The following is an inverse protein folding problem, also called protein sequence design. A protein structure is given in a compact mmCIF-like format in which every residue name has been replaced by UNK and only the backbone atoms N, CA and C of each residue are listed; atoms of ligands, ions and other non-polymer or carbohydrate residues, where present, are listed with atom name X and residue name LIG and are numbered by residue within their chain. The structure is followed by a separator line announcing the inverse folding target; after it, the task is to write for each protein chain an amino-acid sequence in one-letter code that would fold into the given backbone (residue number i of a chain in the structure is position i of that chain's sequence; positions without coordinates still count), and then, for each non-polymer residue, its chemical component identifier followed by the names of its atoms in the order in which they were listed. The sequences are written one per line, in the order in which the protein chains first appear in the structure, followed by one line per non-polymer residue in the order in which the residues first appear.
data_IF_695954426959
#
_entry.id   IF_695954426959
#
_cell.length_a   1.000
_cell.length_b   1.000
_cell.length_c   1.000
_cell.angle_alpha   90.00
_cell.angle_beta   90.00
_cell.angle_gamma   90.00
#
_symmetry.space_group_name_H-M   'P 1'
#
loop_
_entity.id
_entity.type
_entity.pdbx_description
1 polymer ?
#
# COMPACT_ATOMS: atom_id res chain seq x y z
N UNK A 1 37.89 38.34 24.44
CA UNK A 1 36.79 38.55 22.80
C UNK A 1 36.89 37.12 22.03
N UNK A 2 38.37 36.17 22.16
CA UNK A 2 38.26 35.62 21.39
C UNK A 2 37.49 33.59 21.78
N UNK A 3 37.19 33.51 22.85
CA UNK A 3 36.48 32.59 23.15
C UNK A 3 34.66 32.44 22.92
N UNK A 4 34.28 33.42 22.37
CA UNK A 4 32.61 33.28 21.96
C UNK A 4 32.62 33.51 20.87
N UNK A 5 33.57 33.36 19.46
CA UNK A 5 33.16 33.44 18.22
C UNK A 5 33.58 31.81 17.92
N UNK A 6 34.27 30.62 18.32
CA UNK A 6 34.29 29.48 18.12
C UNK A 6 33.46 28.66 18.71
N UNK A 7 32.07 29.24 19.70
CA UNK A 7 31.00 28.45 20.40
C UNK A 7 30.17 28.55 19.35
N UNK A 8 30.02 29.67 17.91
CA UNK A 8 29.27 29.91 17.23
C UNK A 8 28.69 29.56 15.90
N UNK A 9 30.18 28.63 15.69
CA UNK A 9 30.14 28.06 14.08
C UNK A 9 29.89 26.69 14.39
N UNK A 10 29.40 25.71 15.26
CA UNK A 10 29.50 24.19 15.62
C UNK A 10 27.57 24.30 15.75
N UNK A 11 27.24 25.25 16.74
CA UNK A 11 26.20 25.02 17.05
C UNK A 11 24.95 25.27 16.00
N UNK A 12 25.11 26.50 15.20
CA UNK A 12 24.16 26.87 13.55
C UNK A 12 24.32 25.62 12.99
N UNK A 13 25.45 24.68 12.91
CA UNK A 13 25.98 23.60 11.89
C UNK A 13 24.84 21.94 12.21
N UNK A 14 24.36 21.84 13.68
CA UNK A 14 23.38 21.02 13.76
C UNK A 14 22.39 20.75 12.87
N UNK A 15 21.29 22.11 13.16
CA UNK A 15 19.83 21.45 12.26
C UNK A 15 19.94 22.19 11.12
N UNK A 16 21.29 22.27 10.60
CA UNK A 16 21.95 22.38 9.30
C UNK A 16 22.06 20.91 8.59
N UNK A 17 22.43 20.60 9.29
CA UNK A 17 22.76 19.12 9.17
C UNK A 17 22.05 17.63 9.02
N UNK A 18 20.91 17.72 10.66
CA UNK A 18 19.39 17.53 10.42
C UNK A 18 18.49 17.66 9.24
N UNK A 19 18.38 19.10 8.44
CA UNK A 19 17.58 19.48 7.53
C UNK A 19 18.33 18.49 6.13
N UNK A 20 19.29 18.87 6.09
CA UNK A 20 20.34 17.78 5.01
C UNK A 20 20.44 16.37 5.18
N UNK A 21 19.67 16.06 6.13
CA UNK A 21 19.79 14.62 6.40
C UNK A 21 21.14 13.73 6.36
N UNK A 22 22.01 14.51 6.30
CA UNK A 22 23.40 14.06 5.57
C UNK A 22 24.39 13.62 6.91
N UNK A 23 23.89 12.52 7.21
CA UNK A 23 25.16 11.48 7.78
C UNK A 23 26.26 10.85 6.95
N UNK A 24 27.56 11.31 6.65
CA UNK A 24 28.78 10.52 5.94
C UNK A 24 28.38 9.55 4.12
N UNK A 25 28.48 10.58 3.58
CA UNK A 25 28.78 9.80 2.07
C UNK A 25 27.53 10.45 1.14
N UNK A 26 26.20 9.81 1.97
CA UNK A 26 25.28 10.63 1.31
C UNK A 26 24.41 11.53 1.63
N UNK A 27 23.98 12.43 0.59
CA UNK A 27 23.52 14.20 0.48
C UNK A 27 22.12 13.75 0.36
N UNK A 28 20.87 13.88 0.93
CA UNK A 28 19.86 14.19 0.37
C UNK A 28 19.33 15.42 0.42
N UNK A 29 19.94 15.68 -1.03
CA UNK A 29 19.56 17.34 -0.93
C UNK A 29 18.41 17.88 -1.02
N UNK A 30 18.07 19.34 -0.95
CA UNK A 30 16.71 19.61 -0.63
C UNK A 30 16.04 19.80 -2.22
N UNK A 31 16.96 19.33 -3.29
CA UNK A 31 16.49 18.76 -5.00
C UNK A 31 16.04 17.29 -4.61
N UNK A 32 16.35 16.49 -3.82
CA UNK A 32 15.97 15.20 -4.20
C UNK A 32 14.97 15.20 -3.57
N UNK A 33 14.59 16.06 -2.20
CA UNK A 33 13.32 15.62 -1.70
C UNK A 33 12.47 16.32 -2.83
N UNK A 34 12.60 17.72 -3.06
CA UNK A 34 11.42 17.76 -4.55
C UNK A 34 11.80 17.04 -5.37
N UNK A 35 13.01 16.36 -5.81
CA UNK A 35 12.28 15.22 -6.64
C UNK A 35 11.50 13.81 -6.64
N UNK A 36 11.66 13.39 -5.10
CA UNK A 36 10.63 12.49 -4.37
C UNK A 36 9.20 13.21 -4.31
N UNK A 37 9.22 14.39 -4.09
CA UNK A 37 7.91 14.89 -4.03
C UNK A 37 7.38 15.19 -5.45
N UNK A 38 7.73 15.34 -6.57
CA UNK A 38 7.45 15.29 -7.37
C UNK A 38 7.07 13.96 -8.61
N UNK A 39 7.86 12.62 -7.98
CA UNK A 39 8.01 11.48 -8.39
C UNK A 39 6.57 10.96 -7.34
N UNK A 40 6.28 11.51 -6.43
CA UNK A 40 5.16 10.89 -5.27
C UNK A 40 3.69 11.64 -6.13
N UNK A 41 3.78 12.62 -6.48
CA UNK A 41 2.77 13.23 -7.31
C UNK A 41 2.45 13.09 -8.78
N UNK A 42 3.55 12.18 -9.60
CA UNK A 42 3.21 11.13 -10.74
C UNK A 42 3.07 10.12 -10.65
N UNK A 43 3.43 9.79 -9.43
CA UNK A 43 3.17 8.02 -9.13
C UNK A 43 1.56 8.16 -8.73
N UNK A 44 1.47 8.72 -8.29
CA UNK A 44 -0.04 8.83 -7.44
C UNK A 44 -1.08 9.13 -9.32
N UNK A 45 -0.60 10.04 -9.60
CA UNK A 45 -1.55 10.49 -10.78
C UNK A 45 -1.68 9.13 -11.51
N UNK A 46 -0.35 9.06 -11.89
CA UNK A 46 -0.21 7.46 -12.47
C UNK A 46 -0.84 6.19 -12.51
N UNK A 47 -0.90 5.84 -11.06
CA UNK A 47 -2.34 4.95 -10.22
C UNK A 47 -3.95 5.49 -10.62
N UNK A 48 -3.66 6.95 -10.39
CA UNK A 48 -5.84 7.02 -10.57
C UNK A 48 -5.83 6.43 -12.22
N UNK A 49 -5.00 6.59 -13.23
CA UNK A 49 -5.00 6.21 -14.43
C UNK A 49 -5.54 4.64 -14.25
N UNK A 50 -4.37 3.85 -13.99
CA UNK A 50 -4.47 2.55 -13.77
C UNK A 50 -5.88 2.08 -13.07
N UNK A 51 -6.23 2.99 -12.46
CA UNK A 51 -7.55 2.75 -11.60
C UNK A 51 -9.12 3.40 -12.28
N UNK A 52 -8.79 3.99 -13.11
CA UNK A 52 -9.68 4.14 -14.22
C UNK A 52 -9.72 3.41 -15.60
N UNK A 53 -8.96 2.34 -15.44
CA UNK A 53 -9.47 1.45 -16.58
C UNK A 53 -10.30 0.01 -15.78
N UNK A 54 -10.31 0.28 -14.10
CA UNK A 54 -11.45 -0.96 -13.47
C UNK A 54 -12.67 -0.36 -13.26
N UNK A 55 -13.24 0.82 -14.32
CA UNK A 55 -14.34 1.70 -13.72
C UNK A 55 -15.97 0.58 -13.89
N UNK A 56 -15.69 -0.41 -14.80
CA UNK A 56 -16.69 -1.41 -15.17
C UNK A 56 -16.17 -2.50 -14.61
N UNK A 57 -15.98 -2.66 -13.39
CA UNK A 57 -15.86 -3.80 -12.28
C UNK A 57 -16.32 -3.29 -10.98
N UNK A 58 -16.18 -4.01 -10.23
CA UNK A 58 -16.28 -4.44 -8.47
C UNK A 58 -15.50 -3.09 -8.18
N UNK A 59 -14.80 -3.02 -8.45
CA UNK A 59 -14.16 -1.80 -7.68
C UNK A 59 -15.25 0.07 -7.37
N UNK A 60 -15.86 -0.50 -8.97
CA UNK A 60 -16.91 0.66 -8.70
C UNK A 60 -17.80 0.82 -7.51
N UNK A 61 -18.43 -0.50 -6.97
CA UNK A 61 -19.29 -0.44 -6.11
C UNK A 61 -18.75 -0.27 -4.87
N UNK A 62 -17.04 -1.19 -4.48
CA UNK A 62 -16.67 -1.28 -3.13
C UNK A 62 -15.88 0.18 -2.82
N UNK A 63 -15.43 0.96 -3.86
CA UNK A 63 -14.24 2.11 -3.66
C UNK A 63 -14.68 3.28 -4.85
N UNK A 64 -16.31 4.01 -4.57
CA UNK A 64 -16.44 4.80 -5.55
C UNK A 64 -15.85 5.90 -5.58
N UNK A 65 -15.64 6.18 -4.46
CA UNK A 65 -14.77 7.35 -4.24
C UNK A 65 -13.25 7.78 -5.20
N UNK A 66 -12.84 6.74 -5.99
CA UNK A 66 -11.37 6.38 -6.43
C UNK A 66 -12.10 6.45 -8.23
N UNK A 67 -13.00 5.55 -8.05
CA UNK A 67 -13.14 5.51 -9.93
C UNK A 67 -14.24 6.48 -10.21
N UNK A 68 -14.54 7.66 -9.26
CA UNK A 68 -15.45 9.10 -10.03
C UNK A 68 -14.09 10.29 -10.86
N UNK A 69 -14.81 10.87 -11.75
CA UNK A 69 -13.72 12.02 -12.32
C UNK A 69 -13.94 12.68 -12.22
N UNK A 70 -13.11 12.93 -10.77
CA UNK A 70 -12.88 14.27 -10.21
C UNK A 70 -11.47 14.69 -9.55
N UNK A 71 -11.12 15.89 -8.82
CA UNK A 71 -10.77 16.55 -8.17
C UNK A 71 -10.20 15.25 -6.91
N UNK A 72 -11.52 15.20 -6.68
CA UNK A 72 -12.03 14.39 -5.25
C UNK A 72 -10.72 12.71 -4.96
N UNK A 73 -11.04 12.31 -6.11
CA UNK A 73 -10.61 11.12 -6.41
C UNK A 73 -8.90 10.64 -6.59
N UNK A 74 -8.88 11.93 -7.58
CA UNK A 74 -6.88 12.18 -7.54
C UNK A 74 -6.86 12.61 -6.27
N UNK A 75 -7.18 13.60 -5.46
CA UNK A 75 -6.64 13.70 -4.14
C UNK A 75 -6.93 12.64 -3.27
N UNK A 76 -7.77 12.34 -2.95
CA UNK A 76 -7.97 11.17 -1.83
C UNK A 76 -6.88 9.53 -2.50
N UNK A 77 -6.48 9.81 -3.30
CA UNK A 77 -6.01 8.51 -3.72
C UNK A 77 -4.55 9.08 -3.43
N UNK A 78 -4.01 10.03 -3.89
CA UNK A 78 -2.80 10.75 -3.42
C UNK A 78 -2.30 10.64 -2.25
N UNK A 79 -3.79 11.02 -0.90
CA UNK A 79 -3.28 10.74 0.38
C UNK A 79 -3.14 9.61 0.58
N UNK A 80 -3.55 8.28 0.76
CA UNK A 80 -3.71 7.18 0.98
C UNK A 80 -1.50 6.61 0.22
N UNK A 81 -1.51 7.33 -1.25
CA UNK A 81 -0.09 6.66 -1.40
C UNK A 81 1.03 7.32 -1.22
N UNK A 82 1.01 8.78 -0.70
CA UNK A 82 1.78 9.54 0.11
C UNK A 82 1.98 8.76 1.42
N UNK A 83 1.07 8.18 2.08
CA UNK A 83 1.35 7.30 3.15
C UNK A 83 2.31 5.90 3.32
N UNK A 84 2.10 5.59 2.25
CA UNK A 84 2.54 4.04 1.89
C UNK A 84 3.70 4.49 1.49
N UNK A 85 4.36 5.45 0.76
CA UNK A 85 5.84 6.05 0.34
C UNK A 85 6.43 6.41 1.25
N UNK A 86 5.72 7.47 2.17
CA UNK A 86 6.49 7.92 3.47
C UNK A 86 7.15 6.70 4.44
N UNK A 87 6.19 5.25 4.22
CA UNK A 87 6.60 4.37 5.20
C UNK A 87 7.54 3.44 4.86
N UNK A 88 8.08 3.60 3.33
CA UNK A 88 9.13 3.02 2.55
C UNK A 88 10.44 3.51 2.81
N UNK A 89 10.14 4.87 2.77
CA UNK A 89 10.95 6.10 2.87
C UNK A 89 11.65 5.76 4.08
N UNK A 90 10.38 5.98 5.30
CA UNK A 90 10.73 5.50 6.90
C UNK A 90 11.90 4.90 7.18
N UNK A 91 11.62 3.55 6.27
CA UNK A 91 12.27 2.29 6.49
C UNK A 91 13.59 1.85 5.50
N UNK A 92 13.66 2.70 4.74
CA UNK A 92 15.13 2.38 3.83
C UNK A 92 15.70 3.65 4.65
N UNK A 93 15.45 4.41 4.95
CA UNK A 93 15.68 5.33 5.82
C UNK A 93 16.29 5.71 6.80
N UNK A 94 15.70 4.60 7.88
CA UNK A 94 15.79 4.83 9.23
C UNK A 94 16.79 4.89 10.09
N UNK A 95 18.06 4.43 9.34
CA UNK A 95 19.13 4.78 10.10
C UNK A 95 19.80 6.18 10.19
N UNK A 96 18.86 6.90 9.50
CA UNK A 96 19.60 8.44 9.53
C UNK A 96 18.29 9.33 9.52
N UNK A 97 16.80 9.33 9.54
CA UNK A 97 15.43 9.83 10.26
C UNK A 97 15.63 9.63 11.75
N UNK A 98 15.92 8.64 12.36
CA UNK A 98 15.52 8.38 13.49
C UNK A 98 16.63 8.66 14.60
N UNK A 99 16.23 8.14 15.71
CA UNK A 99 17.13 8.17 17.02
C UNK A 99 18.35 7.49 17.21
N UNK A 100 18.57 6.56 15.97
CA UNK A 100 19.91 5.53 15.98
C UNK A 100 21.23 5.73 16.41
N UNK A 101 21.47 7.37 16.27
CA UNK A 101 22.40 8.47 16.68
C UNK A 101 22.55 8.20 18.07
N UNK A 102 21.28 8.09 18.86
CA UNK A 102 21.91 7.75 20.11
C UNK A 102 22.35 6.50 21.20
N UNK A 103 21.33 5.29 20.15
CA UNK A 103 22.59 4.12 19.76
C UNK A 103 24.06 4.06 19.51
N UNK A 104 24.55 4.56 18.86
CA UNK A 104 25.86 4.91 18.17
C UNK A 104 26.33 5.81 19.08
N UNK A 105 26.07 6.14 19.74
CA UNK A 105 26.87 7.12 21.07
C UNK A 105 27.48 8.62 19.95
N UNK A 106 26.57 8.92 19.20
CA UNK A 106 26.93 10.07 18.47
C UNK A 106 26.17 11.74 18.85
N UNK A 107 25.23 11.49 20.27
CA UNK A 107 24.62 12.37 20.69
C UNK A 107 25.68 12.34 22.43
N UNK A 108 25.87 11.51 23.01
CA UNK A 108 27.26 11.65 23.81
C UNK A 108 28.02 11.95 23.97
N UNK A 109 29.13 12.15 22.64
CA UNK A 109 30.13 12.78 22.21
C UNK A 109 29.76 14.31 22.01
N UNK A 110 28.38 14.55 21.41
CA UNK A 110 27.77 15.89 21.16
C UNK A 110 27.54 17.15 22.53
N UNK A 111 27.14 15.84 23.49
CA UNK A 111 26.76 16.37 25.14
C UNK A 111 28.17 16.73 25.56
N UNK A 112 29.10 15.83 25.53
CA UNK A 112 30.48 16.08 26.14
C UNK A 112 30.95 17.55 25.55
N UNK A 113 30.70 17.56 24.15
CA UNK A 113 31.42 19.27 23.58
C UNK A 113 30.19 20.09 23.72
N UNK A 114 29.44 20.25 24.91
CA UNK A 114 28.50 20.87 25.41
C UNK A 114 27.57 21.52 24.23
N UNK A 115 26.89 20.76 23.78
CA UNK A 115 25.91 20.49 23.22
C UNK A 115 24.31 20.06 24.46
N UNK A 116 23.16 20.83 24.26
CA UNK A 116 22.30 20.60 24.69
C UNK A 116 20.76 19.61 24.46
N UNK A 117 21.21 18.08 24.98
CA UNK A 117 19.94 17.27 24.54
C UNK A 117 18.45 17.71 23.86
N UNK A 118 18.07 18.53 24.92
CA UNK A 118 16.82 19.17 24.42
C UNK A 118 16.77 19.77 23.31
N UNK A 119 17.64 20.85 22.75
CA UNK A 119 17.99 21.43 21.59
C UNK A 119 18.41 20.54 20.35
N UNK A 120 18.86 19.23 20.62
CA UNK A 120 19.50 18.39 19.65
C UNK A 120 18.09 17.78 18.89
N UNK A 121 17.52 17.29 20.25
CA UNK A 121 16.20 16.73 20.19
C UNK A 121 14.94 17.20 18.79
N UNK A 122 14.51 19.05 19.62
CA UNK A 122 13.69 19.80 18.89
C UNK A 122 14.57 19.81 17.60
N UNK A 123 15.48 20.19 17.51
CA UNK A 123 16.54 20.04 15.81
C UNK A 123 16.42 18.84 15.24
N UNK A 124 15.65 17.72 15.66
CA UNK A 124 15.95 16.69 14.77
C UNK A 124 14.50 16.94 14.24
N UNK A 125 13.70 16.69 15.68
CA UNK A 125 12.38 16.63 15.70
C UNK A 125 11.30 17.87 13.99
N UNK A 126 12.17 19.17 14.28
CA UNK A 126 11.58 19.91 13.38
C UNK A 126 11.84 19.96 11.65
N UNK A 127 13.25 19.32 11.91
CA UNK A 127 14.16 18.93 10.48
C UNK A 127 13.21 17.80 9.97
N UNK A 128 12.73 16.33 10.56
CA UNK A 128 11.81 16.15 9.92
C UNK A 128 10.83 15.98 9.64
N UNK A 129 9.92 16.77 10.40
CA UNK A 129 8.46 17.20 10.19
C UNK A 129 8.21 17.86 9.24
N UNK A 130 9.71 19.12 8.94
CA UNK A 130 9.41 20.15 8.45
C UNK A 130 10.16 19.00 6.61
N UNK A 131 10.54 18.14 6.93
CA UNK A 131 11.05 17.02 5.23
C UNK A 131 10.09 16.31 5.17
N UNK A 132 8.93 16.00 5.73
CA UNK A 132 7.97 14.96 5.61
C UNK A 132 6.72 16.25 4.77
N UNK A 133 6.52 17.57 5.66
CA UNK A 133 5.76 18.62 5.11
C UNK A 133 6.36 18.69 3.53
N UNK A 134 7.39 19.46 3.46
CA UNK A 134 7.69 19.68 2.35
C UNK A 134 7.37 18.73 1.22
N UNK A 135 7.90 17.19 1.42
CA UNK A 135 7.52 16.38 0.51
C UNK A 135 5.96 16.04 0.20
N UNK A 136 5.28 16.35 1.15
CA UNK A 136 3.52 16.31 0.84
C UNK A 136 3.32 17.26 0.28
N UNK A 137 3.38 18.43 0.67
CA UNK A 137 2.46 19.86 0.35
C UNK A 137 3.29 20.04 -1.03
N UNK A 138 4.53 19.86 -1.54
CA UNK A 138 4.69 19.55 -3.35
C UNK A 138 4.30 18.88 -4.07
N UNK A 139 4.05 17.60 -3.41
CA UNK A 139 3.70 16.57 -4.41
C UNK A 139 1.63 16.65 -4.68
N UNK A 140 1.55 17.19 -3.42
CA UNK A 140 -0.14 17.49 -3.55
C UNK A 140 0.02 18.49 -4.62
N UNK A 141 0.18 19.71 -4.80
CA UNK A 141 0.37 20.51 -5.24
C UNK A 141 0.26 20.06 -6.71
N UNK A 142 1.61 19.30 -6.72
CA UNK A 142 1.58 18.92 -8.25
C UNK A 142 0.62 17.61 -8.63
N UNK A 143 0.22 16.66 -7.53
CA UNK A 143 -1.21 16.11 -8.21
C UNK A 143 -2.41 17.41 -8.57
N UNK A 144 -2.47 18.29 -7.84
CA UNK A 144 -3.50 19.09 -8.21
C UNK A 144 -3.44 19.89 -9.60
N UNK A 145 -2.25 20.11 -9.81
CA UNK A 145 -1.59 20.43 -11.55
C UNK A 145 -2.25 20.10 -12.43
N UNK A 146 -1.55 18.43 -11.92
CA UNK A 146 -1.74 17.08 -12.94
C UNK A 146 -3.36 16.44 -13.13
N UNK A 147 -3.79 16.96 -12.19
CA UNK A 147 -5.61 16.87 -12.43
C UNK A 147 -6.50 18.12 -13.28
N UNK A 148 -5.63 19.02 -13.33
CA UNK A 148 -5.98 20.21 -13.93
C UNK A 148 -6.42 20.05 -15.12
N UNK A 149 -5.17 19.27 -16.00
CA UNK A 149 -4.81 19.04 -17.24
C UNK A 149 -6.07 18.30 -17.92
N UNK A 150 -6.55 17.72 -16.85
CA UNK A 150 -8.12 16.53 -16.96
C UNK A 150 -9.45 17.25 -17.32
N UNK A 151 -9.07 18.34 -17.29
CA UNK A 151 -10.38 19.68 -17.55
C UNK A 151 -11.46 19.05 -16.29
N UNK A 152 -11.45 18.49 -15.07
CA UNK A 152 -12.41 18.30 -14.11
C UNK A 152 -12.93 19.26 -13.54
N UNK A 153 -13.81 19.20 -13.22
CA UNK A 153 -14.43 20.60 -12.23
C UNK A 153 -13.59 20.74 -10.73
N UNK A 154 -13.37 21.78 -10.91
CA UNK A 154 -12.17 22.12 -9.87
C UNK A 154 -13.56 22.44 -8.30
N UNK A 155 -13.30 22.19 -7.86
CA UNK A 155 -13.90 22.19 -6.09
C UNK A 155 -12.94 22.41 -5.24
N UNK A 156 -12.82 23.59 -4.72
CA UNK A 156 -11.67 24.07 -3.82
C UNK A 156 -12.25 23.92 -2.41
N UNK A 157 -13.47 23.35 -2.12
CA UNK A 157 -13.86 23.35 -0.27
C UNK A 157 -13.53 21.73 0.29
N UNK A 158 -13.69 21.03 -0.46
CA UNK A 158 -13.00 19.43 0.00
C UNK A 158 -11.01 19.68 0.37
N UNK A 159 -10.79 20.43 -0.37
CA UNK A 159 -9.22 20.13 -0.97
C UNK A 159 -8.61 20.66 0.44
N UNK A 160 -8.15 21.67 1.23
CA UNK A 160 -7.90 21.98 2.79
C UNK A 160 -8.32 20.80 3.59
N UNK A 161 -9.26 20.27 3.27
CA UNK A 161 -9.95 18.88 4.47
C UNK A 161 -9.22 17.79 4.07
N UNK A 162 -8.90 17.65 2.95
CA UNK A 162 -8.33 16.24 2.47
C UNK A 162 -6.93 16.42 2.42
N UNK A 163 -6.10 17.49 2.38
CA UNK A 163 -5.17 17.85 2.57
C UNK A 163 -4.41 17.61 4.42
N UNK A 164 -5.46 18.45 5.58
CA UNK A 164 -4.93 18.25 6.50
C UNK A 164 -5.25 16.39 6.86
N UNK A 165 -6.11 15.76 6.21
CA UNK A 165 -6.13 14.58 6.67
C UNK A 165 -5.02 13.60 6.25
N UNK A 166 -4.33 13.93 5.26
CA UNK A 166 -3.08 13.53 4.85
C UNK A 166 -1.85 13.46 5.70
N UNK A 167 -2.05 14.98 5.93
CA UNK A 167 -0.77 15.69 6.61
C UNK A 167 -0.97 14.68 8.39
N UNK A 168 -1.75 15.20 8.73
CA UNK A 168 -2.16 14.46 9.68
C UNK A 168 -1.69 12.99 10.21
N UNK A 169 -2.02 12.20 8.75
CA UNK A 169 -1.97 10.90 9.36
C UNK A 169 -0.38 10.89 9.17
N UNK A 170 0.34 11.48 8.49
CA UNK A 170 2.05 11.32 7.81
C UNK A 170 2.40 12.18 9.28
N UNK A 171 2.02 13.08 10.00
CA UNK A 171 2.67 13.72 11.53
C UNK A 171 2.54 12.58 12.60
N UNK A 172 0.95 12.06 12.46
CA UNK A 172 1.05 10.58 12.90
C UNK A 172 2.16 9.48 13.07
N UNK A 173 2.38 8.78 11.95
CA UNK A 173 3.27 7.88 11.50
C UNK A 173 4.64 8.29 11.94
N UNK A 174 5.09 9.35 11.85
CA UNK A 174 6.64 9.97 12.05
C UNK A 174 6.87 10.22 13.57
N UNK A 175 5.73 10.49 14.35
CA UNK A 175 5.95 10.72 16.00
C UNK A 175 5.99 9.82 16.69
N UNK A 176 5.27 8.61 15.92
CA UNK A 176 4.91 7.32 16.66
C UNK A 176 6.38 6.60 15.86
N UNK A 177 6.65 6.78 14.73
CA UNK A 177 8.14 5.67 14.41
C UNK A 177 8.99 6.53 15.16
N UNK A 178 9.23 7.47 15.38
CA UNK A 178 10.23 8.41 16.34
C UNK A 178 10.20 7.74 17.77
N UNK A 179 9.41 7.56 18.73
CA UNK A 179 8.58 6.81 19.33
C UNK A 179 9.40 5.61 19.52
N UNK A 180 8.89 5.13 19.14
CA UNK A 180 9.54 3.79 18.93
C UNK A 180 10.80 3.51 18.85
N UNK A 181 11.57 4.02 18.31
CA UNK A 181 13.23 4.36 17.99
C UNK A 181 13.93 4.63 18.42
N UNK A 182 13.13 5.07 19.89
CA UNK A 182 13.98 4.96 21.17
C UNK A 182 14.08 3.33 22.02
N UNK A 183 13.08 2.89 22.12
CA UNK A 183 12.62 1.26 22.47
C UNK A 183 13.44 -0.14 21.22
N UNK A 184 14.01 0.44 20.53
CA UNK A 184 14.43 -0.42 19.24
C UNK A 184 15.94 -0.71 20.02
N UNK A 185 15.97 -1.82 20.28
CA UNK A 185 17.84 -2.43 19.92
C UNK A 185 18.32 -2.63 19.01
N UNK A 186 17.91 -2.93 17.86
CA UNK A 186 18.48 -2.99 16.84
C UNK A 186 17.64 -2.13 15.54
N UNK A 187 18.70 -2.09 14.68
CA UNK A 187 18.10 -1.54 13.45
C UNK A 187 16.62 -2.32 12.89
N UNK A 188 16.88 -3.56 12.36
CA UNK A 188 15.74 -4.54 11.89
C UNK A 188 14.57 -4.39 12.97
N UNK A 189 14.47 -4.32 14.23
CA UNK A 189 13.65 -4.39 14.94
C UNK A 189 13.07 -2.61 14.58
N UNK A 190 13.60 -1.88 14.72
CA UNK A 190 13.66 -0.64 14.16
C UNK A 190 12.50 -0.30 13.02
N UNK A 191 13.23 -0.86 11.67
CA UNK A 191 12.07 -1.07 10.51
C UNK A 191 11.19 -1.65 10.50
N UNK A 192 10.47 -2.94 11.50
CA UNK A 192 9.37 -3.24 11.87
C UNK A 192 8.37 -2.76 12.80
N UNK A 193 9.14 -1.94 13.42
CA UNK A 193 8.27 -0.92 14.42
C UNK A 193 7.52 -0.06 13.57
N UNK A 194 8.87 0.26 12.88
CA UNK A 194 7.42 1.83 11.38
C UNK A 194 6.79 1.39 10.97
N UNK A 195 7.18 -0.19 10.46
CA UNK A 195 6.13 -0.86 9.61
C UNK A 195 4.43 -1.13 10.77
N UNK A 196 4.84 -1.74 11.84
CA UNK A 196 3.85 -1.83 13.19
C UNK A 196 3.17 -0.37 13.24
N UNK A 197 3.57 0.33 13.20
CA UNK A 197 3.48 2.27 13.83
C UNK A 197 2.09 2.57 12.44
N UNK A 198 2.44 2.14 10.78
CA UNK A 198 1.52 2.34 9.64
C UNK A 198 -0.18 1.32 10.18
N UNK A 199 0.25 0.27 10.27
CA UNK A 199 -0.64 -0.81 10.28
C UNK A 199 -1.29 0.02 11.71
N UNK A 200 -0.76 0.14 12.56
CA UNK A 200 -1.88 0.26 14.07
C UNK A 200 -2.58 2.09 13.26
N UNK A 201 -2.29 2.66 12.47
CA UNK A 201 -2.98 3.58 12.24
C UNK A 201 -3.80 3.33 11.52
N UNK A 202 -3.60 2.56 10.26
CA UNK A 202 -4.83 2.07 9.30
C UNK A 202 -5.62 1.42 10.06
N UNK A 203 -5.85 0.66 11.19
CA UNK A 203 -6.46 -0.06 12.12
C UNK A 203 -7.30 1.05 12.97
N UNK A 204 -6.63 2.15 13.55
CA UNK A 204 -7.46 3.28 14.12
C UNK A 204 -8.21 3.98 13.27
N UNK A 205 -7.82 4.41 11.81
CA UNK A 205 -8.65 5.19 11.38
C UNK A 205 -10.27 4.29 10.56
N UNK A 206 -10.07 2.67 11.11
CA UNK A 206 -11.23 2.06 10.35
C UNK A 206 -11.78 2.05 11.85
N UNK A 207 -11.58 1.53 12.97
CA UNK A 207 -11.88 1.59 13.91
C UNK A 207 -12.53 2.37 14.73
N UNK A 208 -11.96 3.70 14.34
CA UNK A 208 -12.70 5.09 14.71
C UNK A 208 -13.67 5.78 14.21
N UNK A 209 -13.90 5.33 12.85
CA UNK A 209 -14.80 5.54 12.11
C UNK A 209 -14.56 6.98 10.80
N UNK A 210 -13.28 7.07 10.97
CA UNK A 210 -12.37 7.96 10.18
C UNK A 210 -12.96 7.70 8.77
N UNK A 211 -12.84 6.69 8.61
CA UNK A 211 -12.22 6.37 7.01
C UNK A 211 -14.29 6.39 5.93
N UNK A 212 -15.17 6.39 6.65
CA UNK A 212 -16.40 6.17 6.55
C UNK A 212 -16.94 8.17 6.46
N UNK A 213 -16.02 9.45 6.85
CA UNK A 213 -15.98 10.22 7.04
C UNK A 213 -14.97 10.94 5.44
N UNK A 214 -13.61 10.47 5.45
CA UNK A 214 -13.04 10.49 3.85
C UNK A 214 -13.52 10.29 3.05
N UNK A 215 -14.25 9.22 2.80
CA UNK A 215 -14.71 8.81 1.90
C UNK A 215 -15.97 9.66 1.36
N UNK A 216 -16.66 10.51 2.67
CA UNK A 216 -17.61 11.18 1.81
C UNK A 216 -17.31 12.60 1.38
N UNK A 217 -17.14 12.96 -0.27
CA UNK A 217 -16.40 14.31 -0.76
C UNK A 217 -17.79 15.28 0.12
N UNK A 218 -19.21 15.24 0.17
CA UNK A 218 -19.97 16.37 0.97
C UNK A 218 -19.27 16.84 2.49
N UNK A 219 -19.19 15.93 3.08
CA UNK A 219 -18.46 15.64 4.87
C UNK A 219 -17.16 16.57 4.83
N UNK A 220 -16.50 16.22 3.36
CA UNK A 220 -14.86 17.07 3.46
C UNK A 220 -15.19 18.02 2.91
N UNK A 221 -16.52 19.05 3.11
CA UNK A 221 -16.14 19.92 2.58
C UNK A 221 -16.00 21.04 3.87
N UNK A 222 -16.44 20.72 4.37
CA UNK A 222 -16.29 21.37 6.17
C UNK A 222 -15.64 21.07 6.98
N UNK A 223 -14.32 22.09 7.28
CA UNK A 223 -13.09 21.30 7.98
C UNK A 223 -13.27 20.79 8.98
N UNK A 224 -14.33 21.83 9.86
CA UNK A 224 -14.71 21.39 11.25
C UNK A 224 -15.40 19.84 11.46
N UNK A 225 -15.17 19.07 10.44
CA UNK A 225 -15.96 17.83 10.25
C UNK A 225 -14.91 16.80 10.42
N UNK A 226 -13.70 17.42 10.94
CA UNK A 226 -12.93 16.44 11.26
C UNK A 226 -12.40 16.33 12.79
N UNK A 227 -13.11 17.46 13.51
CA UNK A 227 -13.11 17.76 14.71
C UNK A 227 -14.75 17.06 15.41
N UNK A 228 -15.55 16.94 14.92
CA UNK A 228 -16.67 16.60 15.17
C UNK A 228 -16.63 14.88 16.24
N UNK A 229 -16.60 14.67 17.13
CA UNK A 229 -16.79 13.74 17.85
C UNK A 229 -18.27 13.11 17.47
N UNK A 230 -18.97 13.14 17.26
CA UNK A 230 -20.29 12.32 16.69
C UNK A 230 -20.00 11.70 15.31
N UNK A 231 -19.31 12.00 14.72
CA UNK A 231 -18.49 11.10 13.72
C UNK A 231 -17.29 10.51 13.60
N UNK A 232 -16.40 11.24 13.77
CA UNK A 232 -15.02 10.38 14.18
C UNK A 232 -14.34 10.89 15.37
N UNK A 233 -13.98 9.84 16.36
CA UNK A 233 -12.79 10.29 17.11
C UNK A 233 -10.96 10.06 16.87
N UNK A 234 -11.08 9.99 15.70
CA UNK A 234 -9.68 9.75 15.07
C UNK A 234 -8.75 11.18 15.71
N UNK A 235 -9.37 11.98 15.10
CA UNK A 235 -8.23 13.15 15.54
C UNK A 235 -8.02 13.48 16.51
N UNK A 236 -9.16 13.07 17.90
CA UNK A 236 -9.38 13.74 19.53
C UNK A 236 -7.93 12.74 19.86
N UNK A 237 -8.01 11.08 19.36
CA UNK A 237 -7.59 10.14 19.67
C UNK A 237 -5.68 10.22 19.08
N UNK A 238 -5.38 10.57 17.64
CA UNK A 238 -4.52 11.07 17.05
C UNK A 238 -4.01 12.25 17.50
N UNK A 239 -4.79 13.27 18.25
CA UNK A 239 -3.76 14.48 19.02
C UNK A 239 -2.93 13.39 20.35
N UNK A 240 -4.29 13.28 20.89
CA UNK A 240 -3.56 12.94 22.36
C UNK A 240 -1.97 11.71 22.45
N UNK A 241 -2.44 11.20 21.20
CA UNK A 241 -1.00 10.07 21.22
C UNK A 241 0.00 10.74 20.49
N UNK A 242 -0.31 12.34 20.02
CA UNK A 242 0.87 12.58 19.24
C UNK A 242 1.46 13.61 21.04
N UNK A 243 0.93 14.08 21.40
CA UNK A 243 1.30 14.71 22.51
C UNK A 243 1.87 13.89 23.25
N UNK A 244 1.24 13.06 24.01
CA UNK A 244 2.32 11.73 24.88
C UNK A 244 3.40 11.40 24.26
N UNK A 245 3.23 10.98 22.88
CA UNK A 245 4.44 10.25 21.99
C UNK A 245 5.63 11.22 21.95
N UNK A 246 5.67 12.50 22.08
CA UNK A 246 6.59 13.51 21.59
C UNK A 246 7.22 14.29 23.60
N UNK A 247 6.16 13.66 24.32
CA UNK A 247 6.78 13.73 25.54
C UNK A 247 7.47 12.75 25.96
N UNK A 248 7.21 11.32 25.65
CA UNK A 248 8.19 10.44 25.63
C UNK A 248 9.16 10.30 24.91
N UNK A 249 9.27 10.99 23.83
CA UNK A 249 10.40 11.45 23.20
C UNK A 249 11.55 11.92 23.85
N UNK A 250 11.08 13.19 24.39
CA UNK A 250 12.04 14.18 24.93
C UNK A 250 12.43 13.86 26.23
N UNK A 251 11.56 13.07 26.97
CA UNK A 251 12.18 12.39 28.31
C UNK A 251 13.42 10.79 27.94
N UNK A 252 12.64 10.61 26.89
CA UNK A 252 13.53 9.18 26.86
C UNK A 252 14.97 9.64 25.85
N UNK A 253 14.90 10.59 25.32
CA UNK A 253 16.30 10.62 24.71
C UNK A 253 17.23 11.36 25.58
N UNK A 254 16.28 12.55 26.26
CA UNK A 254 17.65 12.86 27.40
C UNK A 254 18.33 11.85 28.47
N UNK A 255 17.96 10.89 28.79
CA UNK A 255 18.13 10.30 29.82
C UNK A 255 18.64 9.09 29.13
N UNK A 256 18.57 8.53 28.04
CA UNK A 256 19.38 7.42 26.96
C UNK A 256 20.63 8.37 26.55
N UNK A 257 20.61 9.39 26.04
CA UNK A 257 21.83 10.09 25.46
C UNK A 257 22.76 10.44 26.47
N UNK A 258 22.69 10.45 28.03
CA UNK A 258 23.48 10.29 28.74
C UNK A 258 24.49 9.06 29.30
N UNK A 259 24.00 8.49 28.87
CA UNK A 259 24.50 7.26 28.90
C UNK A 259 25.55 6.80 27.50
N UNK A 260 26.39 6.32 27.89
CA UNK A 260 27.50 5.39 27.01
C UNK A 260 27.10 4.09 26.26
N UNK A 261 26.25 3.74 25.14
CA UNK A 261 25.66 2.17 25.13
C UNK A 261 26.91 1.65 24.36
N UNK A 262 27.51 0.80 25.36
CA UNK A 262 27.92 -0.34 24.63
C UNK A 262 27.75 -1.23 23.47
N UNK A 263 28.02 -0.84 21.79
CA UNK A 263 27.80 -1.56 21.02
C UNK A 263 27.83 -2.86 20.97
N UNK A 264 26.87 -3.70 20.86
CA UNK A 264 26.40 -5.03 21.07
C UNK A 264 27.71 -5.95 20.23
N UNK A 265 28.07 -5.69 19.01
CA UNK A 265 28.90 -5.83 18.78
C UNK A 265 30.87 -4.94 18.53
N UNK A 266 30.81 -4.41 19.65
CA UNK A 266 32.18 -3.78 20.08
C UNK A 266 32.89 -5.04 20.48
N UNK A 267 33.61 -5.60 19.19
CA UNK A 267 35.21 -6.41 19.27
C UNK A 267 36.21 -5.76 19.94
N UNK A 268 36.40 -4.72 21.00
CA UNK A 268 36.95 -4.03 21.85
C UNK A 268 37.04 -4.66 22.78
N UNK A 269 37.62 -6.23 22.79
CA UNK A 269 38.15 -6.84 24.38
C UNK A 269 39.09 -7.39 23.86
N UNK A 270 40.13 -7.05 24.29
CA UNK A 270 40.69 -7.53 24.08
C UNK A 270 40.77 -9.35 23.99
N UNK A 271 42.02 -9.99 23.47
CA UNK A 271 41.00 -11.12 22.60
C UNK A 271 41.06 -12.24 23.75
N UNK A 272 41.59 -12.25 24.84
CA UNK A 272 41.41 -12.89 25.75
C UNK A 272 40.35 -12.43 26.80
N UNK A 273 39.35 -11.60 27.17
CA UNK A 273 38.27 -11.58 28.22
C UNK A 273 37.03 -11.42 27.99
N UNK A 274 36.51 -12.47 28.57
CA UNK A 274 34.98 -12.49 28.16
C UNK A 274 34.00 -11.55 29.16
N UNK A 275 33.78 -10.65 28.75
CA UNK A 275 32.60 -9.43 29.12
C UNK A 275 31.35 -9.96 30.08
N UNK A 276 31.04 -10.33 30.96
CA UNK A 276 29.92 -10.92 31.53
C UNK A 276 29.07 -9.11 32.34
N UNK A 277 27.77 -9.21 31.58
CA UNK A 277 26.95 -8.18 32.05
C UNK A 277 26.39 -8.84 33.07
N UNK A 278 26.28 -7.84 33.80
CA UNK A 278 25.66 -8.70 35.24
C UNK A 278 24.30 -7.65 35.04
N UNK A 279 23.15 -8.23 35.19
CA UNK A 279 21.80 -7.43 35.45
C UNK A 279 21.45 -6.84 37.08
N UNK A 280 21.89 -5.55 36.76
CA UNK A 280 21.54 -5.19 38.28
C UNK A 280 20.44 -5.44 39.36
N UNK A 281 19.21 -5.87 38.22
CA UNK A 281 18.10 -6.21 38.88
C UNK A 281 17.89 -7.75 39.20
N UNK A 282 18.66 -8.85 38.71
CA UNK A 282 18.09 -10.25 39.26
C UNK A 282 19.76 -11.05 39.46
N UNK A 283 21.27 -9.73 39.36
CA UNK A 283 22.12 -10.76 39.47
C UNK A 283 22.58 -12.09 38.72
N UNK A 284 21.80 -11.78 37.39
CA UNK A 284 22.06 -12.83 36.58
C UNK A 284 23.59 -12.39 35.94
N UNK A 285 24.08 -13.05 35.28
CA UNK A 285 25.68 -13.12 34.42
C UNK A 285 25.05 -13.29 33.09
N UNK A 286 25.26 -12.36 31.85
CA UNK A 286 25.59 -12.41 30.74
C UNK A 286 25.88 -12.22 30.13
N UNK A 287 26.77 -13.50 29.46
CA UNK A 287 28.13 -13.36 28.51
C UNK A 287 27.91 -12.48 27.37
N UNK A 288 28.16 -11.47 27.43
CA UNK A 288 28.66 -10.87 26.09
C UNK A 288 29.73 -11.06 25.42
N UNK A 289 29.12 -12.19 24.31
CA UNK A 289 30.27 -12.26 23.07
C UNK A 289 29.98 -14.11 22.61
N UNK A 290 29.05 -14.50 23.53
CA UNK A 290 28.07 -15.81 22.48
C UNK A 290 28.07 -15.46 21.10
N UNK A 291 28.53 -15.29 19.95
CA UNK A 291 28.39 -15.31 18.71
C UNK A 291 26.91 -15.48 18.94
N UNK A 292 25.82 -15.24 18.12
CA UNK A 292 24.71 -15.15 18.33
C UNK A 292 24.73 -15.99 16.96
N UNK A 293 23.98 -17.29 17.17
CA UNK A 293 23.70 -18.18 16.11
C UNK A 293 23.67 -17.88 14.95
N UNK A 294 24.07 -16.96 13.95
CA UNK A 294 24.26 -16.47 12.68
C UNK A 294 23.12 -17.81 11.32
N UNK A 295 23.85 -18.85 11.78
CA UNK A 295 23.53 -19.80 10.58
C UNK A 295 22.36 -20.26 10.31
N UNK A 296 21.36 -20.03 11.65
CA UNK A 296 20.11 -21.09 11.19
C UNK A 296 19.42 -19.96 11.29
N UNK A 297 18.63 -19.11 11.26
CA UNK A 297 18.10 -17.93 11.39
C UNK A 297 17.73 -17.20 10.01
N UNK A 298 19.27 -17.17 9.38
CA UNK A 298 19.21 -16.84 8.42
C UNK A 298 19.01 -17.54 7.19
N UNK A 299 19.45 -18.99 7.01
CA UNK A 299 19.47 -19.81 6.36
C UNK A 299 17.78 -20.10 6.05
N UNK A 300 17.34 -20.27 7.43
CA UNK A 300 15.52 -20.33 7.36
C UNK A 300 14.97 -19.64 6.36
N UNK A 301 15.37 -18.01 6.80
CA UNK A 301 14.93 -16.91 6.02
C UNK A 301 14.85 -16.61 4.64
N UNK A 302 16.55 -17.52 4.16
CA UNK A 302 16.84 -17.21 2.58
C UNK A 302 16.29 -19.21 2.13
N UNK A 303 15.99 -19.60 3.04
CA UNK A 303 15.02 -20.90 1.93
C UNK A 303 13.42 -20.36 1.92
N UNK A 304 12.84 -19.23 2.69
CA UNK A 304 12.04 -18.97 2.52
C UNK A 304 11.08 -18.07 1.88
N UNK A 305 12.19 -17.22 1.62
CA UNK A 305 12.08 -16.11 0.61
C UNK A 305 12.48 -16.16 -0.57
N UNK A 306 13.58 -17.65 -1.19
CA UNK A 306 13.41 -18.34 -2.04
C UNK A 306 12.34 -18.76 -2.68
N UNK A 307 11.45 -19.95 -1.61
CA UNK A 307 10.59 -20.63 -1.51
C UNK A 307 9.49 -19.60 -2.48
N UNK A 308 9.13 -18.65 -1.70
CA UNK A 308 8.22 -17.85 -1.81
C UNK A 308 8.33 -17.18 -2.70
N UNK A 309 9.59 -16.17 -3.34
CA UNK A 309 9.50 -16.35 -4.41
C UNK A 309 9.07 -17.27 -6.14
N UNK A 310 9.95 -18.26 -6.12
CA UNK A 310 9.31 -19.28 -7.07
C UNK A 310 8.34 -19.51 -7.12
N UNK A 311 7.07 -19.05 -5.72
CA UNK A 311 6.04 -19.84 -5.89
C UNK A 311 5.34 -18.51 -6.22
N UNK A 312 5.44 -17.61 -6.13
CA UNK A 312 5.13 -16.24 -6.45
C UNK A 312 5.18 -16.14 -8.17
N UNK A 313 6.73 -16.01 -8.42
CA UNK A 313 6.79 -16.07 -10.37
C UNK A 313 5.89 -17.39 -10.86
N UNK A 314 6.24 -18.72 -10.47
CA UNK A 314 5.20 -19.79 -11.01
C UNK A 314 3.76 -19.13 -11.06
N UNK A 315 2.74 -18.83 -10.04
CA UNK A 315 1.68 -18.18 -9.69
C UNK A 315 1.22 -17.07 -10.67
N UNK A 316 2.09 -16.48 -11.47
CA UNK A 316 2.60 -15.19 -11.73
C UNK A 316 2.25 -15.52 -13.14
N UNK A 317 3.23 -16.20 -13.52
CA UNK A 317 3.27 -17.31 -15.10
C UNK A 317 2.02 -17.77 -15.62
N UNK A 318 1.03 -18.43 -14.39
CA UNK A 318 0.38 -19.62 -14.56
C UNK A 318 -1.05 -18.55 -14.72
N UNK A 319 -1.39 -17.49 -13.97
CA UNK A 319 -2.08 -16.78 -14.27
C UNK A 319 -1.93 -16.05 -15.51
N UNK A 320 -0.80 -15.31 -15.89
CA UNK A 320 -1.09 -14.76 -17.68
C UNK A 320 -1.27 -16.00 -18.43
N UNK A 321 -0.82 -16.97 -18.24
CA UNK A 321 -1.26 -18.35 -18.86
C UNK A 321 -3.10 -18.75 -19.59
N UNK A 322 -3.46 -18.44 -18.15
CA UNK A 322 -4.39 -18.58 -17.53
C UNK A 322 -5.85 -17.08 -18.09
N UNK A 323 -4.82 -16.35 -18.63
CA UNK A 323 -6.23 -14.94 -18.72
C UNK A 323 -5.92 -15.07 -20.40
N UNK A 324 -4.49 -15.76 -21.08
CA UNK A 324 -4.39 -15.89 -22.74
C UNK A 324 -5.54 -16.89 -23.00
N UNK A 325 -5.93 -18.34 -21.88
CA UNK A 325 -6.72 -19.19 -22.18
C UNK A 325 -7.86 -18.96 -22.73
N UNK A 326 -8.60 -17.58 -21.32
CA UNK A 326 -9.84 -17.33 -21.60
C UNK A 326 -10.18 -16.36 -22.75
N UNK A 327 -8.95 -15.40 -23.25
CA UNK A 327 -9.47 -14.44 -23.91
C UNK A 327 -9.05 -15.13 -25.57
N UNK A 328 -8.61 -16.15 -25.51
CA UNK A 328 -8.38 -17.18 -26.46
C UNK A 328 -9.63 -18.25 -26.86
N UNK A 329 -10.27 -18.52 -25.82
CA UNK A 329 -11.65 -19.06 -26.21
C UNK A 329 -12.77 -18.02 -27.38
N UNK A 330 -12.62 -18.95 -28.34
CA UNK A 330 -13.67 -18.63 -29.93
C UNK A 330 -14.26 -19.10 -29.63
N UNK A 331 -15.83 -18.65 -30.26
CA UNK A 331 -17.09 -19.89 -30.41
C UNK A 331 -16.89 -20.70 -30.93
N UNK A 332 -17.34 -21.82 -30.02
CA UNK A 332 -17.43 -23.28 -30.40
C UNK A 332 -15.77 -23.78 -30.14
N UNK A 333 -14.99 -23.20 -29.48
CA UNK A 333 -13.49 -23.94 -28.67
C UNK A 333 -13.32 -23.16 -27.29
N UNK A 334 -14.30 -23.51 -26.70
CA UNK A 334 -14.61 -23.31 -25.41
C UNK A 334 -13.60 -23.95 -24.56
N UNK A 335 -12.49 -23.30 -23.91
CA UNK A 335 -12.12 -23.83 -23.05
C UNK A 335 -12.36 -24.59 -21.65
N UNK A 336 -12.88 -25.43 -21.57
CA UNK A 336 -13.55 -26.20 -20.52
C UNK A 336 -12.92 -26.35 -19.22
N UNK A 337 -12.62 -26.05 -18.04
CA UNK A 337 -11.69 -26.68 -16.86
C UNK A 337 -12.33 -27.73 -16.26
N UNK A 338 -11.58 -28.85 -15.73
CA UNK A 338 -12.67 -29.70 -15.37
C UNK A 338 -14.25 -29.50 -15.45
N UNK A 339 -14.56 -29.40 -16.83
CA UNK A 339 -15.88 -29.53 -17.07
C UNK A 339 -16.67 -27.99 -17.06
N UNK A 340 -16.01 -27.06 -16.73
CA UNK A 340 -16.55 -25.59 -16.44
C UNK A 340 -15.62 -25.03 -17.36
N UNK A 341 -16.98 -23.80 -17.84
CA UNK A 341 -16.56 -22.63 -18.95
C UNK A 341 -16.28 -21.52 -18.36
N UNK A 342 -14.77 -21.07 -17.97
CA UNK A 342 -14.86 -19.58 -17.51
C UNK A 342 -15.43 -18.59 -18.30
N UNK A 343 -16.51 -17.52 -18.43
CA UNK A 343 -16.68 -16.88 -19.04
C UNK A 343 -16.45 -15.25 -18.69
N UNK A 344 -15.89 -14.26 -19.36
CA UNK A 344 -15.94 -12.90 -18.59
C UNK A 344 -17.06 -12.14 -19.37
N UNK A 345 -18.29 -11.89 -18.60
CA UNK A 345 -19.40 -10.84 -19.22
C UNK A 345 -19.22 -9.78 -19.30
N UNK A 346 -19.19 -9.24 -20.97
CA UNK A 346 -19.11 -7.56 -21.19
C UNK A 346 -20.27 -6.73 -21.25
N UNK A 347 -21.70 -7.64 -21.00
CA UNK A 347 -22.88 -7.18 -20.97
C UNK A 347 -23.35 -6.72 -20.00
N UNK A 348 -24.85 -5.77 -19.50
CA UNK A 348 -25.10 -5.49 -18.76
C UNK A 348 -26.34 -6.31 -18.67
N UNK A 349 -26.61 -6.82 -19.68
CA UNK A 349 -28.08 -7.77 -19.90
C UNK A 349 -28.65 -8.47 -18.61
N UNK A 350 -27.52 -9.60 -17.55
CA UNK A 350 -28.04 -9.82 -16.90
C UNK A 350 -28.02 -9.82 -14.93
N UNK A 351 -28.06 -8.06 -14.98
CA UNK A 351 -27.65 -7.36 -13.92
C UNK A 351 -29.40 -8.04 -13.70
N UNK A 352 -29.36 -7.69 -11.82
CA UNK A 352 -28.04 -7.74 -11.15
C UNK A 352 -27.15 -9.34 -10.56
N UNK A 353 -28.01 -10.68 -11.41
CA UNK A 353 -27.39 -12.15 -11.24
C UNK A 353 -25.67 -11.66 -11.68
N UNK A 354 -25.51 -11.43 -12.62
CA UNK A 354 -24.13 -10.90 -14.01
C UNK A 354 -23.73 -9.89 -13.66
N UNK A 355 -22.62 -9.27 -13.43
CA UNK A 355 -22.66 -7.85 -13.40
C UNK A 355 -21.32 -7.76 -14.36
N UNK A 356 -21.64 -6.56 -15.25
CA UNK A 356 -20.69 -6.51 -16.45
C UNK A 356 -18.87 -6.90 -16.08
N UNK A 357 -18.22 -7.57 -16.47
CA UNK A 357 -16.69 -7.87 -16.13
C UNK A 357 -16.37 -9.21 -15.51
N UNK A 358 -17.73 -9.39 -14.95
CA UNK A 358 -17.96 -10.75 -13.81
C UNK A 358 -17.12 -11.68 -14.86
N UNK A 359 -16.71 -12.63 -14.05
CA UNK A 359 -15.78 -14.02 -14.46
C UNK A 359 -17.32 -15.13 -13.69
N UNK A 360 -17.77 -15.59 -14.86
CA UNK A 360 -19.10 -16.29 -14.92
C UNK A 360 -18.50 -18.06 -15.30
N UNK A 361 -18.92 -18.85 -14.46
CA UNK A 361 -18.44 -20.10 -14.05
C UNK A 361 -19.79 -20.86 -14.79
N UNK A 362 -20.13 -21.43 -16.22
CA UNK A 362 -20.88 -22.24 -16.54
C UNK A 362 -20.07 -23.92 -16.97
N UNK A 363 -21.36 -24.65 -16.55
CA UNK A 363 -20.80 -26.27 -15.81
C UNK A 363 -21.42 -26.59 -17.41
N UNK A 364 -20.54 -27.32 -18.17
CA UNK A 364 -20.48 -27.98 -19.49
C UNK A 364 -21.42 -28.87 -19.25
N UNK A 365 -22.67 -28.97 -20.12
CA UNK A 365 -24.13 -29.90 -20.36
C UNK A 365 -23.98 -30.13 -21.65
N UNK A 366 -24.28 -31.48 -21.20
CA UNK A 366 -25.10 -32.62 -22.76
C UNK A 366 -26.58 -32.65 -23.11
N UNK A 367 -26.74 -32.44 -24.52
CA UNK A 367 -27.96 -32.62 -24.93
C UNK A 367 -29.04 -32.84 -24.13
N UNK A 368 -28.71 -34.11 -23.30
CA UNK A 368 -29.40 -34.67 -22.74
C UNK A 368 -29.72 -34.34 -21.32
N UNK A 369 -28.88 -33.21 -20.81
CA UNK A 369 -29.14 -32.80 -19.17
C UNK A 369 -30.81 -31.85 -19.51
N UNK A 370 -31.37 -32.38 -18.35
CA UNK A 370 -32.53 -31.31 -18.50
C UNK A 370 -32.39 -30.22 -18.00
N UNK A 371 -32.78 -28.95 -18.72
CA UNK A 371 -32.59 -27.46 -18.84
C UNK A 371 -34.20 -27.35 -18.05
N UNK A 372 -34.33 -26.49 -16.67
CA UNK A 372 -35.37 -25.84 -15.91
C UNK A 372 -35.46 -24.39 -16.22
N UNK A 373 -37.11 -24.05 -16.13
CA UNK A 373 -37.13 -22.68 -16.22
C UNK A 373 -36.78 -22.29 -15.06
N UNK A 374 -35.53 -20.52 -15.54
CA UNK A 374 -35.37 -19.84 -14.57
C UNK A 374 -33.91 -20.02 -14.44
N UNK A 375 -33.09 -21.36 -14.49
CA UNK A 375 -32.00 -21.21 -15.22
C UNK A 375 -31.42 -20.01 -16.13
N UNK A 376 -29.92 -19.94 -16.24
CA UNK A 376 -28.95 -19.21 -16.58
C UNK A 376 -28.35 -20.03 -17.92
N UNK A 377 -28.30 -19.95 -18.92
CA UNK A 377 -27.75 -20.70 -19.67
C UNK A 377 -26.55 -19.75 -20.94
N UNK A 378 -25.67 -20.29 -20.76
CA UNK A 378 -24.81 -20.02 -22.27
C UNK A 378 -24.75 -20.92 -23.34
N UNK A 379 -25.15 -20.01 -24.47
CA UNK A 379 -25.84 -20.57 -25.65
C UNK A 379 -25.39 -19.67 -27.04
N UNK A 380 -25.16 -20.33 -28.37
CA UNK A 380 -24.14 -20.02 -29.44
C UNK A 380 -25.64 -19.81 -30.39
N UNK A 381 -25.62 -18.35 -31.11
CA UNK A 381 -26.88 -17.87 -31.97
C UNK A 381 -25.63 -17.18 -33.06
N UNK A 382 -26.11 -17.97 -34.69
CA UNK A 382 -25.52 -16.78 -35.56
C UNK A 382 -23.76 -16.13 -34.90
N UNK A 383 -23.12 -17.54 -34.44
CA UNK A 383 -21.61 -17.35 -34.26
C UNK A 383 -21.38 -16.38 -32.89
N UNK A 384 -22.13 -16.15 -31.93
CA UNK A 384 -22.22 -15.36 -30.88
C UNK A 384 -22.64 -15.79 -29.53
N UNK A 385 -21.94 -15.96 -28.69
CA UNK A 385 -22.42 -17.04 -27.38
C UNK A 385 -22.66 -15.26 -26.30
N UNK A 386 -24.00 -15.59 -26.31
CA UNK A 386 -24.66 -15.37 -25.74
C UNK A 386 -25.80 -15.44 -24.34
N UNK A 387 -25.85 -14.99 -23.02
CA UNK A 387 -25.58 -15.72 -21.36
C UNK A 387 -27.54 -15.06 -21.51
N UNK A 388 -28.55 -16.00 -21.40
CA UNK A 388 -29.74 -15.60 -20.78
C UNK A 388 -30.70 -16.16 -20.50
N UNK A 389 -31.70 -15.93 -19.49
CA UNK A 389 -32.21 -17.00 -18.31
C UNK A 389 -33.54 -17.90 -19.20
N UNK A 390 -33.97 -18.85 -19.40
CA UNK A 390 -34.60 -19.63 -19.44
C UNK A 390 -36.17 -19.34 -18.96
N UNK A 391 -37.07 -18.50 -19.80
CA UNK A 391 -38.42 -18.50 -19.78
C UNK A 391 -39.25 -19.47 -19.56
N UNK A 392 -39.18 -20.39 -21.06
CA UNK A 392 -40.39 -21.51 -20.97
C UNK A 392 -39.22 -22.49 -21.53
N UNK A 393 -39.36 -23.79 -21.33
CA UNK A 393 -39.17 -24.97 -21.40
C UNK A 393 -40.10 -25.35 -22.33
N UNK A 394 -39.89 -26.26 -23.88
CA UNK A 394 -40.75 -26.92 -24.23
C UNK A 394 -39.68 -27.58 -25.39
N UNK A 395 -40.41 -28.02 -26.49
CA UNK A 395 -39.39 -28.52 -28.16
C UNK A 395 -38.20 -27.44 -28.19
N UNK A 396 -38.16 -26.03 -28.15
CA UNK A 396 -37.30 -25.17 -28.27
C UNK A 396 -37.74 -24.43 -26.98
N UNK A 397 -36.19 -23.79 -26.44
CA UNK A 397 -36.26 -23.02 -24.65
C UNK A 397 -36.53 -22.04 -25.50
N UNK A 398 -37.28 -21.20 -24.24
CA UNK A 398 -37.53 -19.86 -25.20
C UNK A 398 -36.65 -18.94 -23.62
N UNK A 399 -35.53 -17.98 -24.21
CA UNK A 399 -34.72 -17.42 -23.28
C UNK A 399 -34.78 -15.86 -23.29
N UNK A 400 -34.25 -14.65 -22.74
CA UNK A 400 -34.26 -13.81 -22.28
C UNK A 400 -33.81 -13.13 -21.07
N UNK A 401 -33.44 -11.48 -21.45
CA UNK A 401 -32.86 -10.64 -20.89
C UNK A 401 -33.06 -10.47 -19.13
N UNK A 402 -32.40 -10.07 -18.40
CA UNK A 402 -32.94 -9.82 -16.64
C UNK A 402 -33.36 -7.73 -16.65
N UNK A 403 -32.04 -7.83 -17.57
CA UNK A 403 -32.17 -6.49 -17.80
C UNK A 403 -31.98 -5.83 -18.83
N UNK A 404 -33.29 -4.86 -19.17
CA UNK A 404 -33.61 -4.52 -20.46
C UNK A 404 -32.78 -2.79 -20.54
N UNK A 405 -32.25 -2.79 -21.74
CA UNK A 405 -31.09 -1.16 -22.49
C UNK A 405 -32.65 -0.17 -22.08
N UNK A 406 -32.32 0.79 -21.52
CA UNK A 406 -33.15 2.15 -21.41
C UNK A 406 -34.47 1.96 -22.85
N UNK A 407 -35.71 2.64 -22.13
CA UNK A 407 -36.60 2.70 -23.30
C UNK A 407 -37.34 1.36 -23.84
N UNK A 408 -36.68 -0.46 -23.56
CA UNK A 408 -37.06 -1.08 -24.08
C UNK A 408 -38.24 -1.80 -23.63
N UNK A 409 -39.36 -2.47 -24.09
CA UNK A 409 -40.52 -3.11 -23.41
C UNK A 409 -40.18 -4.41 -22.86
N UNK A 410 -40.37 -4.81 -21.58
CA UNK A 410 -40.45 -6.12 -21.53
C UNK A 410 -40.71 -7.14 -21.98
N UNK A 411 -39.77 -8.48 -22.15
CA UNK A 411 -40.08 -9.36 -23.55
C UNK A 411 -40.05 -8.59 -25.12
N UNK A 412 -39.31 -7.71 -25.43
CA UNK A 412 -38.75 -7.56 -26.11
C UNK A 412 -37.61 -8.12 -27.01
N UNK A 413 -36.59 -9.27 -26.29
CA UNK A 413 -35.61 -9.39 -26.71
C UNK A 413 -35.69 -11.14 -26.33
N UNK A 414 -37.02 -11.42 -26.58
CA UNK A 414 -36.94 -13.04 -26.72
C UNK A 414 -36.22 -13.92 -27.31
N UNK A 415 -35.63 -14.99 -27.62
CA UNK A 415 -35.09 -15.47 -28.37
C UNK A 415 -36.05 -17.31 -28.29
N UNK A 416 -35.82 -17.86 -29.51
CA UNK A 416 -35.74 -19.38 -29.31
C UNK A 416 -34.66 -19.67 -29.62
N UNK A 417 -34.18 -20.83 -28.78
CA UNK A 417 -33.17 -21.56 -28.73
C UNK A 417 -33.14 -23.15 -28.51
N UNK A 418 -32.60 -23.92 -29.49
CA UNK A 418 -32.60 -25.12 -29.62
C UNK A 418 -31.29 -25.91 -28.42
N UNK A 419 -31.70 -26.94 -28.07
CA UNK A 419 -31.20 -27.77 -27.23
C UNK A 419 -29.34 -28.32 -27.64
N UNK A 420 -29.14 -28.44 -28.96
CA UNK A 420 -27.82 -28.71 -29.22
C UNK A 420 -26.87 -26.77 -29.37
N UNK A 421 -27.75 -26.05 -29.31
CA UNK A 421 -26.61 -24.77 -29.19
C UNK A 421 -26.38 -24.13 -27.63
N UNK A 422 -27.35 -24.98 -26.59
CA UNK A 422 -26.74 -24.72 -25.21
C UNK A 422 -25.39 -25.32 -25.07
N UNK A 423 -24.43 -24.72 -24.67
CA UNK A 423 -23.04 -24.88 -24.28
C UNK A 423 -22.73 -25.61 -22.73
N UNK A 424 -23.64 -24.34 -21.44
CA UNK A 424 -23.54 -24.30 -20.25
C UNK A 424 -24.57 -23.74 -19.78
N UNK A 425 -24.58 -24.20 -18.45
CA UNK A 425 -25.42 -24.00 -17.60
C UNK A 425 -24.74 -23.17 -16.14
N UNK A 426 -25.20 -22.03 -15.50
CA UNK A 426 -24.92 -21.01 -15.13
C UNK A 426 -24.63 -21.45 -13.59
N UNK A 427 -23.49 -21.45 -12.85
CA UNK A 427 -23.22 -22.02 -11.45
C UNK A 427 -23.25 -21.29 -10.19
N UNK A 428 -22.10 -20.44 -10.79
CA UNK A 428 -21.55 -19.22 -9.98
C UNK A 428 -21.10 -18.07 -10.90
N UNK A 429 -20.44 -17.43 -10.15
CA UNK A 429 -19.12 -15.63 -10.55
C UNK A 429 -18.17 -15.64 -9.40
N UNK A 430 -17.26 -14.53 -9.80
CA UNK A 430 -16.51 -14.29 -9.19
C UNK A 430 -16.46 -13.06 -9.80
N UNK A 431 -16.62 -12.05 -8.90
CA UNK A 431 -16.51 -10.30 -9.25
C UNK A 431 -14.80 -10.05 -8.65
N UNK A 432 -14.26 -10.24 -8.13
CA UNK A 432 -12.94 -9.68 -7.82
C UNK A 432 -11.52 -10.27 -8.87
N UNK A 433 -12.07 -11.79 -9.33
CA UNK A 433 -11.47 -12.65 -10.03
C UNK A 433 -11.77 -11.36 -11.78
N UNK A 434 -12.78 -11.74 -12.37
CA UNK A 434 -13.13 -11.13 -13.28
C UNK A 434 -12.70 -8.97 -13.64
N UNK A 435 -12.44 -8.57 -12.13
CA UNK A 435 -12.01 -7.57 -12.27
C UNK A 435 -10.12 -7.45 -12.78
N UNK A 436 -9.86 -8.38 -11.67
CA UNK A 436 -8.12 -9.34 -12.11
C UNK A 436 -7.64 -9.25 -13.28
N UNK A 437 -9.03 -10.22 -14.28
CA UNK A 437 -8.72 -10.57 -14.90
C UNK A 437 -8.65 -9.23 -16.29
N UNK A 438 -9.80 -7.96 -16.00
CA UNK A 438 -9.86 -6.81 -16.65
C UNK A 438 -8.51 -6.13 -16.40
N UNK A 439 -8.09 -6.23 -15.21
CA UNK A 439 -6.92 -5.21 -15.26
C UNK A 439 -5.82 -5.95 -16.06
N UNK A 440 -5.34 -7.54 -16.13
CA UNK A 440 -4.52 -7.95 -16.65
C UNK A 440 -4.74 -8.06 -18.25
N UNK A 441 -6.26 -7.80 -18.61
CA UNK A 441 -5.92 -6.77 -20.55
C UNK A 441 -5.76 -5.86 -20.62
N UNK A 442 -5.07 -5.24 -19.59
CA UNK A 442 -5.34 -3.49 -20.11
C UNK A 442 -3.46 -3.58 -20.69
N UNK A 443 -3.46 -2.54 -20.97
CA UNK A 443 -1.93 -2.57 -21.53
C UNK A 443 -1.01 -1.92 -20.30
N UNK A 444 -1.49 -1.28 -18.90
CA UNK A 444 -0.34 -1.39 -17.97
C UNK A 444 -0.35 -2.89 -16.96
N UNK A 445 -1.39 -3.57 -17.18
CA UNK A 445 -1.80 -5.10 -16.38
C UNK A 445 -0.69 -6.04 -16.84
N UNK A 446 -1.08 -5.84 -18.60
CA UNK A 446 0.37 -6.84 -19.51
C UNK A 446 1.55 -7.01 -19.36
N UNK A 447 2.02 -5.18 -19.10
CA UNK A 447 3.27 -4.99 -19.00
C UNK A 447 3.95 -5.33 -17.40
N UNK A 448 2.86 -4.95 -16.30
CA UNK A 448 3.52 -5.28 -15.02
C UNK A 448 2.87 -7.37 -14.66
N UNK A 449 2.54 -8.01 -15.01
CA UNK A 449 2.18 -9.17 -15.43
C UNK A 449 3.44 -10.13 -16.25
N UNK A 450 3.85 -9.42 -17.02
CA UNK A 450 4.55 -9.89 -18.20
C UNK A 450 6.27 -9.71 -17.46
N UNK A 451 6.27 -8.22 -17.18
CA UNK A 451 7.27 -7.70 -16.78
C UNK A 451 7.81 -7.91 -15.19
N UNK A 452 7.40 -8.22 -14.17
CA UNK A 452 7.82 -8.20 -12.82
C UNK A 452 8.04 -9.54 -12.79
N UNK A 453 7.61 -10.44 -12.89
CA UNK A 453 7.92 -12.40 -13.17
C UNK A 453 9.62 -12.41 -13.98
N UNK A 454 9.43 -11.59 -15.26
CA UNK A 454 10.92 -11.07 -15.87
C UNK A 454 11.96 -10.55 -15.06
N UNK A 455 11.50 -9.34 -14.49
CA UNK A 455 12.88 -8.64 -13.49
C UNK A 455 12.89 -9.73 -12.69
N UNK A 456 12.36 -10.14 -11.54
CA UNK A 456 12.06 -10.78 -10.36
C UNK A 456 13.32 -12.22 -10.51
N UNK A 457 13.28 -12.88 -11.67
CA UNK A 457 14.18 -13.79 -13.13
C UNK A 457 14.87 -13.75 -12.33
N UNK A 458 15.44 -12.39 -13.48
CA UNK A 458 17.23 -12.28 -13.82
C UNK A 458 17.72 -11.27 -12.60
N UNK A 459 17.14 -10.53 -11.53
CA UNK A 459 17.69 -9.49 -10.98
C UNK A 459 17.79 -10.85 -9.21
N UNK A 460 17.15 -11.81 -9.30
CA UNK A 460 17.06 -12.41 -7.86
C UNK A 460 18.69 -12.53 -7.35
N UNK A 461 18.98 -12.75 -8.37
CA UNK A 461 20.57 -13.26 -7.75
C UNK A 461 21.26 -11.38 -6.77
N UNK A 462 20.73 -10.37 -7.54
CA UNK A 462 21.32 -9.19 -7.31
C UNK A 462 20.12 -8.59 -6.27
N UNK A 463 18.60 -8.73 -5.69
CA UNK A 463 17.82 -8.47 -4.59
C UNK A 463 18.36 -9.53 -3.86
N UNK A 464 18.80 -10.72 -3.81
CA UNK A 464 19.28 -11.41 -2.58
C UNK A 464 21.05 -10.70 -2.02
N UNK A 465 21.39 -10.49 -3.16
CA UNK A 465 22.87 -10.25 -2.06
C UNK A 465 22.34 -8.45 -1.63
N UNK A 466 21.32 -7.68 -2.12
CA UNK A 466 21.16 -6.57 -1.68
C UNK A 466 20.48 -6.91 -0.18
N UNK A 467 19.29 -7.60 -0.27
CA UNK A 467 19.18 -8.13 1.49
C UNK A 467 19.96 -8.63 2.35
N UNK A 468 21.04 -9.66 1.90
CA UNK A 468 21.90 -10.17 2.49
C UNK A 468 22.90 -8.98 3.05
N UNK A 469 23.41 -8.06 2.50
CA UNK A 469 24.01 -6.81 2.41
C UNK A 469 24.12 -6.17 3.74
N UNK A 470 22.26 -6.01 3.89
CA UNK A 470 21.66 -5.76 5.39
C UNK A 470 21.69 -6.01 6.43
N UNK A 471 22.29 -7.27 6.25
CA UNK A 471 22.38 -8.18 7.88
C UNK A 471 23.66 -8.79 8.00
N UNK A 472 24.57 -7.99 7.24
CA UNK A 472 26.03 -7.55 7.91
C UNK A 472 26.18 -6.08 8.72
#
# INVERSE_FOLDING_TARGET
MRSLCGRMIYKNSYFKKELRQAYMGNKISTNRKIGSALFLGLVSFALYFVFQTLQKSVLSDVVPEIMQASYFSTVYLYIHIAVVFNIIYFIVYYDYLFFSEIRKNSWYLLIQMGYQPVIMFFSKFFALMYSVLLIYSVGFVVTIILTFFLKYTFIVSYLPTLYLVGLGDLLLITIISMTFSLYAKTVINGRYWTFFSAVLIFVLKITLGEYAVISNRVLMQNFFTLFNLKLSLYWLFGVGIMIVCCLICLVQSKNLAKYYNLPSDAAITPANMILVEIDSKTGKHKLLGSKIKEGWRSRIVDTVTTLFLIVFICAALAFNLFVILINASTPGQEVTIRGVIPFVFSTSTMEPEIMINDLAYFQKVDVQYPIEKGQIILFEQNNVLYVERVIKTGNQLTVDIDNYPPMSQIGAMKKTVTRPEVHGIYRGRNRWLGALILFANTIVGRLLFLLVPAVLLFYQGKIYKFFKKDNQ
#
